data_IF_092217642646
#
_entry.id   IF_092217642646
#
_cell.length_a   1.000
_cell.length_b   1.000
_cell.length_c   1.000
_cell.angle_alpha   90.00
_cell.angle_beta   90.00
_cell.angle_gamma   90.00
#
_symmetry.space_group_name_H-M   'P 1'
#
loop_
_entity.id
_entity.type
_entity.pdbx_description
1 polymer ?
#
# COMPACT_ATOMS: atom_id res chain seq x y z
N UNK A 1 10.06 -38.76 4.88
CA UNK A 1 9.55 -40.16 4.18
C UNK A 1 10.37 -41.21 5.15
N UNK A 2 9.80 -42.25 5.03
CA UNK A 2 10.22 -43.62 5.32
C UNK A 2 10.46 -44.71 4.33
N UNK A 3 11.40 -44.81 4.26
CA UNK A 3 11.56 -45.97 3.15
C UNK A 3 12.18 -47.49 3.68
N UNK A 4 11.94 -48.92 2.94
CA UNK A 4 12.46 -49.97 3.49
C UNK A 4 12.64 -50.74 2.28
N UNK A 5 13.45 -51.75 2.55
CA UNK A 5 14.10 -52.77 1.81
C UNK A 5 14.25 -53.73 2.19
N UNK A 6 14.23 -55.09 1.77
CA UNK A 6 14.96 -55.99 2.56
C UNK A 6 16.46 -56.49 2.35
N UNK A 7 17.19 -55.62 1.38
CA UNK A 7 18.44 -54.98 1.42
C UNK A 7 18.78 -53.95 1.98
N UNK A 8 18.10 -52.89 1.49
CA UNK A 8 18.24 -51.74 1.83
C UNK A 8 18.18 -50.62 0.77
N UNK A 9 17.52 -49.28 1.10
CA UNK A 9 17.18 -48.34 0.16
C UNK A 9 18.48 -47.21 0.17
N UNK A 10 18.86 -47.28 -1.04
CA UNK A 10 20.15 -46.23 -1.68
C UNK A 10 19.77 -45.03 -1.40
N UNK A 11 18.52 -44.59 -1.98
CA UNK A 11 18.09 -43.50 -1.90
C UNK A 11 16.72 -43.09 -2.32
N UNK A 12 16.61 -41.84 -1.86
CA UNK A 12 14.95 -41.30 -2.25
C UNK A 12 14.55 -40.08 -3.01
N UNK A 13 14.22 -39.69 -4.45
CA UNK A 13 13.36 -38.87 -4.65
C UNK A 13 12.60 -38.39 -4.91
N UNK A 14 12.56 -36.98 -3.93
CA UNK A 14 11.09 -36.63 -3.63
C UNK A 14 10.65 -35.63 -5.08
N UNK A 15 9.59 -35.51 -5.40
CA UNK A 15 8.37 -35.45 -6.59
C UNK A 15 7.62 -34.81 -6.33
N UNK A 16 7.32 -33.16 -7.07
CA UNK A 16 6.52 -32.34 -7.37
C UNK A 16 5.72 -32.00 -8.76
N UNK A 17 4.42 -32.55 -8.46
CA UNK A 17 3.51 -33.01 -10.15
C UNK A 17 4.37 -33.83 -11.14
N UNK A 18 4.90 -34.72 -10.65
CA UNK A 18 6.07 -35.16 -11.20
C UNK A 18 7.62 -35.14 -11.90
N UNK A 19 7.68 -33.93 -11.71
CA UNK A 19 9.19 -33.12 -11.82
C UNK A 19 10.11 -33.53 -10.28
N UNK A 20 11.20 -33.37 -10.28
CA UNK A 20 12.23 -33.78 -9.22
C UNK A 20 11.96 -32.18 -8.35
N UNK A 21 11.81 -32.56 -7.04
CA UNK A 21 11.35 -31.73 -6.39
C UNK A 21 13.08 -31.87 -5.21
N UNK A 22 14.13 -31.26 -5.87
CA UNK A 22 15.29 -31.28 -5.46
C UNK A 22 16.28 -32.35 -6.44
N UNK A 23 17.60 -32.46 -5.28
CA UNK A 23 18.42 -34.00 -5.64
C UNK A 23 17.70 -35.01 -4.66
N UNK A 24 18.28 -36.55 -5.13
CA UNK A 24 17.91 -37.70 -4.18
C UNK A 24 18.42 -37.52 -3.08
N UNK A 25 17.64 -37.92 -2.63
CA UNK A 25 18.57 -37.69 -0.75
C UNK A 25 19.17 -39.23 -0.26
N UNK A 26 19.93 -39.23 -0.12
CA UNK A 26 20.85 -40.76 -0.14
C UNK A 26 20.73 -41.06 1.53
N UNK A 27 20.43 -40.10 2.11
CA UNK A 27 20.68 -40.12 4.05
C UNK A 27 19.86 -40.52 4.79
N UNK A 28 20.07 -41.50 5.25
CA UNK A 28 18.54 -41.48 6.47
C UNK A 28 19.14 -40.72 7.74
N UNK A 29 17.41 -39.93 8.07
CA UNK A 29 16.20 -39.92 7.29
C UNK A 29 16.10 -39.07 6.40
N UNK A 30 15.60 -39.80 5.66
CA UNK A 30 15.11 -39.21 3.99
C UNK A 30 13.90 -37.74 4.61
N UNK A 31 14.42 -36.49 3.68
CA UNK A 31 13.88 -35.21 4.03
C UNK A 31 14.37 -34.22 2.94
N UNK A 32 13.09 -33.49 2.48
CA UNK A 32 13.29 -32.47 2.02
C UNK A 32 12.86 -30.83 2.19
N UNK A 33 13.71 -29.82 2.40
CA UNK A 33 13.19 -28.85 2.31
C UNK A 33 12.69 -27.84 0.68
N UNK A 34 11.76 -28.06 0.87
CA UNK A 34 10.37 -27.32 0.04
C UNK A 34 10.63 -25.78 0.57
N UNK A 35 10.84 -24.57 -0.53
CA UNK A 35 10.90 -23.64 -1.35
C UNK A 35 9.48 -23.41 -1.57
N UNK A 36 8.01 -23.24 -0.93
CA UNK A 36 6.89 -22.79 -1.85
C UNK A 36 6.87 -21.46 -2.51
N UNK A 37 7.81 -20.49 -2.16
CA UNK A 37 7.34 -19.68 -2.58
C UNK A 37 7.45 -19.53 -4.18
N UNK A 38 8.64 -19.93 -4.76
CA UNK A 38 9.22 -20.68 -6.33
C UNK A 38 7.59 -21.23 -7.06
N UNK A 39 6.72 -21.72 -6.45
CA UNK A 39 5.75 -22.33 -6.22
C UNK A 39 4.10 -21.84 -7.12
N UNK A 40 3.90 -21.90 -8.40
CA UNK A 40 2.60 -21.52 -8.60
C UNK A 40 1.61 -21.82 -7.05
N UNK A 41 0.67 -20.73 -6.67
CA UNK A 41 -0.71 -21.31 -5.89
C UNK A 41 -1.22 -21.93 -6.62
N UNK A 42 -1.95 -23.05 -5.99
CA UNK A 42 -3.06 -24.27 -6.28
C UNK A 42 -2.88 -25.86 -5.72
N UNK A 43 -3.29 -26.69 -5.93
CA UNK A 43 -3.41 -28.03 -5.49
C UNK A 43 -2.04 -28.98 -6.57
N UNK A 44 -1.16 -29.30 -5.45
CA UNK A 44 -0.16 -30.00 -6.05
C UNK A 44 0.25 -31.49 -5.40
N UNK A 45 0.74 -31.92 -6.23
CA UNK A 45 0.64 -33.70 -5.81
C UNK A 45 2.48 -34.20 -5.39
N UNK A 46 2.82 -34.23 -4.07
CA UNK A 46 3.71 -34.72 -3.18
C UNK A 46 4.25 -36.06 -4.13
N UNK A 47 5.02 -36.42 -3.86
CA UNK A 47 5.53 -37.84 -4.49
C UNK A 47 7.11 -38.46 -3.94
N UNK A 48 7.28 -39.68 -3.18
CA UNK A 48 9.14 -40.40 -3.20
C UNK A 48 9.15 -41.45 -3.64
N UNK A 49 10.08 -41.60 -4.80
CA UNK A 49 10.62 -42.52 -5.80
C UNK A 49 11.79 -43.71 -4.69
N UNK A 50 11.60 -44.16 -3.79
CA UNK A 50 12.86 -44.72 -3.17
C UNK A 50 13.60 -45.59 -4.52
N UNK A 51 14.59 -46.21 -3.89
CA UNK A 51 15.66 -47.25 -5.11
C UNK A 51 16.23 -47.65 -4.18
N UNK A 52 16.61 -48.70 -4.87
CA UNK A 52 17.70 -49.94 -4.01
C UNK A 52 18.80 -49.73 -5.04
N UNK A 53 19.94 -50.53 -4.58
CA UNK A 53 21.67 -51.02 -4.92
C UNK A 53 21.14 -51.31 -6.44
N UNK A 54 19.92 -52.09 -6.37
CA UNK A 54 19.67 -52.81 -7.84
C UNK A 54 19.18 -51.82 -9.15
N UNK A 55 18.62 -51.14 -8.54
CA UNK A 55 18.49 -49.91 -9.24
C UNK A 55 16.96 -50.03 -9.44
N UNK A 56 15.90 -51.07 -8.23
CA UNK A 56 14.47 -51.00 -8.47
C UNK A 56 14.02 -49.62 -7.51
N UNK A 57 12.71 -49.77 -8.23
CA UNK A 57 12.43 -48.07 -7.86
C UNK A 57 10.54 -48.67 -7.43
N UNK A 58 10.46 -47.94 -6.46
CA UNK A 58 8.64 -47.83 -5.88
C UNK A 58 8.71 -46.43 -6.06
N UNK A 59 7.61 -46.02 -6.52
CA UNK A 59 6.71 -44.65 -6.09
C UNK A 59 5.70 -44.93 -4.73
N UNK A 60 5.77 -44.18 -3.81
CA UNK A 60 4.80 -44.10 -2.63
C UNK A 60 3.26 -43.44 -3.04
N UNK A 61 2.39 -43.87 -2.33
CA UNK A 61 1.05 -42.54 -2.25
C UNK A 61 1.18 -41.79 -2.25
N UNK A 62 0.44 -40.43 -3.25
CA UNK A 62 0.59 -39.76 -3.46
C UNK A 62 -0.06 -38.83 -2.51
N UNK A 63 0.60 -37.36 -1.83
CA UNK A 63 -0.04 -36.35 -1.33
C UNK A 63 -0.25 -35.31 -1.84
N UNK A 64 -1.06 -34.85 -1.25
CA UNK A 64 -1.69 -33.89 -2.06
C UNK A 64 -1.71 -32.46 -1.55
N UNK A 65 -1.43 -31.21 -1.74
CA UNK A 65 -1.04 -30.10 -0.19
C UNK A 65 -1.71 -29.45 -1.25
N UNK A 66 -2.14 -28.08 -1.03
CA UNK A 66 -2.48 -27.07 -1.36
C UNK A 66 -1.03 -25.85 -1.36
N UNK A 67 -0.57 -25.05 -2.03
CA UNK A 67 0.03 -24.13 -2.14
C UNK A 67 -0.57 -22.84 -1.96
N UNK A 68 -0.86 -22.29 -0.72
CA UNK A 68 -0.81 -20.60 -0.81
C UNK A 68 -0.31 -19.93 -0.70
N UNK A 69 0.58 -19.48 -1.49
CA UNK A 69 1.75 -18.24 -1.14
C UNK A 69 0.95 -16.75 -1.20
N UNK A 70 1.08 -16.06 0.12
CA UNK A 70 0.26 -14.89 -0.38
C UNK A 70 1.16 -14.43 -1.02
N UNK A 71 0.33 -13.19 -1.85
CA UNK A 71 0.77 -12.48 -2.90
C UNK A 71 0.99 -10.73 -2.35
N UNK A 72 0.69 -10.82 -1.28
CA UNK A 72 0.85 -9.47 -0.76
C UNK A 72 1.97 -8.58 -1.25
N UNK A 73 1.52 -7.44 -2.12
CA UNK A 73 1.99 -6.63 -2.57
C UNK A 73 1.74 -5.06 -2.26
N UNK A 74 3.06 -4.15 -1.63
CA UNK A 74 2.58 -3.25 -1.01
C UNK A 74 3.15 -2.34 -2.34
N UNK A 75 2.58 -1.14 -2.98
CA UNK A 75 2.94 -0.02 -4.08
C UNK A 75 3.47 1.05 -2.86
N UNK A 76 4.09 1.92 -3.42
CA UNK A 76 4.05 3.54 -2.61
C UNK A 76 4.22 4.24 -4.01
N UNK A 77 2.93 5.92 -3.50
CA UNK A 77 2.80 6.17 -4.71
C UNK A 77 3.01 7.88 -3.83
N UNK A 78 4.35 8.94 -4.91
CA UNK A 78 3.99 10.00 -4.49
C UNK A 78 3.36 10.87 -5.15
N UNK A 79 2.76 12.01 -4.95
CA UNK A 79 1.61 12.71 -4.89
C UNK A 79 1.90 13.16 -7.00
N UNK A 80 1.59 13.52 -7.73
CA UNK A 80 1.68 13.70 -8.73
C UNK A 80 1.09 15.54 -8.83
N UNK A 81 0.79 15.59 -7.82
CA UNK A 81 0.29 17.29 -7.67
C UNK A 81 -0.05 17.46 -5.71
N UNK A 82 0.80 18.32 -4.93
CA UNK A 82 0.05 18.78 -3.73
C UNK A 82 0.08 20.44 -4.26
N UNK A 83 -0.29 20.79 -2.83
CA UNK A 83 -1.28 22.95 -3.06
C UNK A 83 -2.02 22.72 -1.54
N UNK A 84 -1.53 23.60 -0.90
CA UNK A 84 -2.68 24.37 -0.19
C UNK A 84 -2.99 25.49 -0.70
N UNK A 85 -4.28 25.87 -0.33
CA UNK A 85 -4.91 27.21 -0.51
C UNK A 85 -5.06 27.65 0.22
N UNK A 86 -5.52 29.47 0.08
CA UNK A 86 -5.50 29.88 2.03
C UNK A 86 -6.31 31.32 1.47
N UNK A 87 -7.14 31.44 2.05
CA UNK A 87 -8.48 32.44 2.29
C UNK A 87 -8.27 33.82 1.83
N UNK A 88 -8.80 35.09 1.88
CA UNK A 88 -9.13 35.98 1.79
C UNK A 88 -8.24 36.74 1.05
N UNK A 89 -7.20 37.73 1.49
CA UNK A 89 -6.23 38.25 0.72
C UNK A 89 -5.78 37.34 0.04
N UNK A 90 -5.16 36.28 0.14
CA UNK A 90 -4.68 35.38 -0.58
C UNK A 90 -5.51 34.30 -1.75
N UNK A 91 -6.59 34.38 -1.52
CA UNK A 91 -7.20 34.11 -2.28
C UNK A 91 -7.04 33.04 -4.08
N UNK A 92 -6.54 34.48 -4.63
CA UNK A 92 -5.77 34.35 -5.80
C UNK A 92 -4.07 33.71 -6.05
N UNK A 93 -3.62 33.64 -4.40
CA UNK A 93 -2.57 33.10 -4.50
C UNK A 93 -2.47 31.43 -4.92
N UNK A 94 -1.24 31.35 -5.78
CA UNK A 94 -1.22 29.54 -5.64
C UNK A 94 0.57 29.38 -4.61
N UNK A 95 0.28 28.00 -3.97
CA UNK A 95 1.40 27.80 -3.09
C UNK A 95 1.55 26.13 -3.40
N UNK A 96 1.79 25.97 -4.70
CA UNK A 96 1.73 24.89 -5.24
C UNK A 96 3.42 24.35 -5.49
N UNK A 97 4.24 25.28 -4.77
CA UNK A 97 5.79 25.21 -5.22
C UNK A 97 6.36 25.44 -3.35
N UNK A 98 5.48 25.59 -2.35
CA UNK A 98 5.48 25.45 -1.16
C UNK A 98 6.25 24.12 -0.79
N UNK A 99 7.76 23.94 0.08
CA UNK A 99 7.85 22.57 0.68
C UNK A 99 7.05 22.62 1.58
N UNK A 100 6.51 23.36 2.33
CA UNK A 100 4.81 22.23 3.25
C UNK A 100 3.69 22.93 2.94
N UNK A 101 3.06 22.02 3.35
CA UNK A 101 1.10 22.05 3.20
C UNK A 101 0.52 22.56 4.21
N UNK A 102 -0.34 23.43 4.45
CA UNK A 102 -0.86 24.12 5.86
C UNK A 102 -2.21 23.90 5.65
N UNK A 103 -2.78 23.40 6.81
CA UNK A 103 -4.36 23.26 7.14
C UNK A 103 -4.78 24.45 8.49
N UNK A 104 -5.36 24.92 8.35
CA UNK A 104 -6.28 25.21 9.33
C UNK A 104 -7.81 26.06 8.90
N UNK A 105 -8.71 25.75 9.84
CA UNK A 105 -10.01 26.62 9.69
C UNK A 105 -9.76 27.39 10.95
N UNK A 106 -10.28 28.66 10.64
CA UNK A 106 -10.16 30.00 11.53
C UNK A 106 -11.43 30.24 11.51
N UNK A 107 -11.72 30.95 12.99
CA UNK A 107 -13.08 32.00 12.85
C UNK A 107 -13.18 33.19 11.99
N UNK A 108 -12.01 32.82 11.10
CA UNK A 108 -12.27 34.15 9.95
C UNK A 108 -11.52 33.56 8.68
N UNK A 109 -12.66 33.43 7.61
CA UNK A 109 -12.28 32.78 6.15
C UNK A 109 -10.87 33.29 5.11
N UNK A 110 -10.53 34.41 5.87
CA UNK A 110 -9.37 34.77 5.34
C UNK A 110 -7.90 34.05 5.89
N UNK A 111 -7.90 32.95 7.13
CA UNK A 111 -7.54 32.54 7.33
C UNK A 111 -7.52 31.09 7.30
N UNK A 112 -8.46 30.85 6.78
CA UNK A 112 -8.79 29.17 6.18
C UNK A 112 -7.19 28.67 5.08
N UNK A 113 -7.04 27.34 5.66
CA UNK A 113 -6.36 26.98 4.55
C UNK A 113 -6.95 25.34 4.42
N UNK A 114 -6.59 24.61 3.46
CA UNK A 114 -6.85 23.53 2.64
C UNK A 114 -5.63 23.05 1.87
N UNK A 115 -5.64 21.74 2.21
CA UNK A 115 -4.64 21.14 1.65
C UNK A 115 -4.80 20.14 0.37
N UNK A 116 -4.97 19.89 -0.95
CA UNK A 116 -4.81 19.45 -1.68
C UNK A 116 -3.44 17.94 -2.17
N UNK A 117 -4.03 16.57 -2.35
CA UNK A 117 -2.98 15.94 -2.81
C UNK A 117 -3.70 15.11 -3.90
N UNK A 118 -3.14 14.79 -5.36
CA UNK A 118 -3.50 14.21 -6.20
C UNK A 118 -2.12 12.73 -6.34
N UNK A 119 -2.86 11.61 -6.88
CA UNK A 119 -1.79 10.68 -6.98
C UNK A 119 -2.24 9.92 -8.51
N UNK A 120 -1.40 9.25 -9.03
CA UNK A 120 -1.56 8.67 -10.51
C UNK A 120 -1.41 6.93 -10.09
N UNK A 121 -2.32 6.15 -9.79
CA UNK A 121 -2.46 4.55 -9.62
C UNK A 121 -2.44 3.60 -10.72
N UNK A 122 -2.29 4.39 -12.09
CA UNK A 122 -2.46 3.84 -13.40
C UNK A 122 -1.46 2.70 -13.61
N UNK A 123 -0.35 2.65 -13.10
CA UNK A 123 0.13 1.24 -12.91
C UNK A 123 0.23 0.29 -12.24
N UNK A 124 -1.38 0.30 -11.00
CA UNK A 124 -1.96 -0.59 -10.78
C UNK A 124 -2.87 -1.31 -11.73
N UNK A 125 -2.76 -2.76 -11.92
CA UNK A 125 -3.68 -3.56 -13.30
C UNK A 125 -5.06 -4.06 -12.30
N UNK A 126 -5.02 -4.26 -10.82
CA UNK A 126 -6.49 -4.84 -10.01
C UNK A 126 -6.90 -3.22 -9.91
N UNK A 127 -8.26 -3.94 -9.65
CA UNK A 127 -9.48 -2.82 -9.60
C UNK A 127 -9.77 -2.75 -8.01
N UNK A 128 -9.26 -3.56 -7.32
CA UNK A 128 -9.29 -3.23 -5.97
C UNK A 128 -7.63 -3.70 -5.22
N UNK A 129 -7.89 -2.90 -3.33
CA UNK A 129 -6.67 -3.10 -2.95
C UNK A 129 -7.57 -3.84 -1.17
N UNK A 130 -6.17 -4.40 -1.07
CA UNK A 130 -6.74 -4.96 0.96
C UNK A 130 -6.54 -3.49 1.74
N UNK A 131 -5.68 -2.93 1.47
CA UNK A 131 -5.80 -1.07 2.12
C UNK A 131 -4.69 -0.31 1.42
N UNK A 132 -5.32 0.83 1.69
CA UNK A 132 -4.48 2.18 0.93
C UNK A 132 -4.67 3.17 2.39
N UNK A 133 -2.99 3.61 2.47
CA UNK A 133 -3.25 4.43 3.37
C UNK A 133 -2.45 5.37 2.98
N UNK A 134 -2.74 6.62 3.22
CA UNK A 134 -2.45 8.22 3.08
C UNK A 134 -1.52 8.27 4.39
N UNK A 135 0.05 8.81 3.75
CA UNK A 135 0.68 8.76 4.95
C UNK A 135 1.61 10.28 4.25
N UNK A 136 1.11 11.05 5.57
CA UNK A 136 1.83 12.73 5.55
C UNK A 136 2.48 13.02 6.72
N UNK A 137 3.75 13.38 6.59
CA UNK A 137 4.98 14.06 7.61
C UNK A 137 4.13 15.60 8.12
N UNK A 138 3.86 15.25 8.90
CA UNK A 138 2.96 16.37 10.24
C UNK A 138 4.91 17.29 10.59
N UNK A 139 5.21 18.04 10.27
CA UNK A 139 6.31 18.91 10.44
C UNK A 139 6.11 19.79 11.56
N UNK A 140 5.05 20.80 11.63
CA UNK A 140 4.76 21.37 12.67
C UNK A 140 3.27 21.39 13.27
N UNK A 141 2.71 21.53 14.29
CA UNK A 141 1.65 21.33 15.13
C UNK A 141 1.98 22.62 16.24
N UNK A 142 1.38 23.71 15.74
CA UNK A 142 1.60 25.20 16.48
C UNK A 142 1.16 25.31 17.68
N UNK A 143 0.49 24.97 17.78
CA UNK A 143 -1.04 25.14 18.48
C UNK A 143 -1.25 23.44 19.34
N UNK A 144 -0.08 22.83 19.52
CA UNK A 144 -0.36 21.02 19.97
C UNK A 144 -1.01 20.06 19.60
N UNK A 145 -2.17 20.13 19.10
CA UNK A 145 -2.97 19.30 18.51
C UNK A 145 -4.18 20.05 17.37
N UNK A 146 -4.02 19.38 16.36
CA UNK A 146 -5.38 19.78 15.13
C UNK A 146 -5.92 18.20 14.99
N UNK A 147 -7.17 19.23 14.63
CA UNK A 147 -8.16 17.52 14.19
C UNK A 147 -8.01 17.96 12.47
N UNK A 148 -7.77 16.33 12.04
CA UNK A 148 -7.47 17.04 10.10
C UNK A 148 -8.57 16.05 9.75
N UNK A 149 -9.71 16.08 9.22
CA UNK A 149 -10.64 15.40 7.82
C UNK A 149 -10.13 15.25 6.82
N UNK A 150 -9.80 14.27 6.15
CA UNK A 150 -9.71 14.10 4.68
C UNK A 150 -11.25 13.29 4.56
N UNK A 151 -10.68 14.53 2.79
CA UNK A 151 -12.40 14.62 1.90
C UNK A 151 -11.70 13.99 0.61
N UNK A 152 -12.49 13.18 0.13
CA UNK A 152 -12.63 12.66 -1.79
C UNK A 152 -12.78 13.98 -2.28
N UNK A 153 -12.03 14.45 -3.50
CA UNK A 153 -12.01 15.30 -4.42
C UNK A 153 -12.95 14.52 -5.44
N UNK A 154 -13.84 14.84 -6.40
CA UNK A 154 -14.47 14.35 -7.63
C UNK A 154 -13.74 14.53 -8.47
N UNK A 155 -12.95 16.03 -8.38
CA UNK A 155 -11.95 16.10 -9.90
C UNK A 155 -10.68 16.42 -9.89
N UNK A 156 -10.75 15.43 -11.21
CA UNK A 156 -8.51 15.04 -11.30
C UNK A 156 -8.15 16.43 -11.98
N UNK A 157 -8.55 17.43 -12.15
CA UNK A 157 -8.57 18.05 -13.56
C UNK A 157 -7.48 19.39 -13.05
N UNK A 158 -7.49 19.87 -11.84
CA UNK A 158 -6.64 20.59 -10.96
C UNK A 158 -5.33 20.46 -11.40
N UNK A 159 -4.67 21.33 -11.32
CA UNK A 159 -3.12 21.77 -11.38
C UNK A 159 -2.53 21.73 -9.94
N UNK A 160 -1.03 21.80 -9.54
CA UNK A 160 -0.65 21.73 -8.70
C UNK A 160 -0.50 23.39 -8.84
N UNK A 161 0.07 24.07 -9.87
CA UNK A 161 0.52 25.47 -10.23
C UNK A 161 -0.38 26.33 -10.45
N UNK A 162 -1.83 25.90 -10.64
CA UNK A 162 -3.01 26.57 -11.12
C UNK A 162 -3.92 26.56 -10.06
N UNK A 163 -4.31 25.76 -8.71
CA UNK A 163 -4.91 25.82 -7.76
C UNK A 163 -5.05 26.98 -6.98
N UNK A 164 -5.69 27.22 -6.58
CA UNK A 164 -6.37 28.69 -5.35
C UNK A 164 -7.30 28.80 -4.70
N UNK A 165 -7.56 29.04 -3.65
CA UNK A 165 -8.87 29.29 -3.08
C UNK A 165 -10.00 29.87 -4.23
N UNK A 166 -9.56 30.66 -4.71
CA UNK A 166 -11.31 30.66 -5.93
C UNK A 166 -11.68 29.65 -6.81
N UNK A 167 -10.37 29.09 -7.05
CA UNK A 167 -10.78 27.76 -7.72
C UNK A 167 -10.38 26.50 -7.20
N UNK A 168 -10.36 26.43 -6.37
CA UNK A 168 -10.30 24.91 -5.49
C UNK A 168 -11.51 24.09 -6.38
N UNK A 169 -10.85 22.38 -6.72
CA UNK A 169 -12.05 21.78 -6.83
C UNK A 169 -13.24 21.38 -5.86
N UNK A 170 -14.48 21.17 -6.21
CA UNK A 170 -15.50 20.68 -5.45
C UNK A 170 -14.86 19.03 -4.25
N UNK A 171 -15.01 19.40 -3.08
CA UNK A 171 -15.05 18.51 -2.10
C UNK A 171 -16.05 17.22 -1.86
N UNK A 172 -16.34 16.05 -2.11
CA UNK A 172 -17.14 15.04 -2.04
C UNK A 172 -16.98 14.50 -0.20
N UNK A 173 -17.74 13.18 0.25
CA UNK A 173 -17.45 12.51 1.20
C UNK A 173 -16.29 12.80 1.85
N UNK A 174 -16.57 12.83 3.67
CA UNK A 174 -15.56 12.77 4.02
C UNK A 174 -15.38 11.25 4.25
N UNK A 175 -13.79 10.88 4.07
CA UNK A 175 -13.20 9.87 4.50
C UNK A 175 -13.11 9.03 5.51
N UNK A 176 -11.85 10.17 6.75
CA UNK A 176 -11.59 9.81 7.57
C UNK A 176 -11.11 11.26 8.28
N UNK A 177 -11.60 10.74 9.51
CA UNK A 177 -11.09 12.23 10.72
C UNK A 177 -10.06 11.63 11.79
N UNK A 178 -9.20 12.23 12.13
CA UNK A 178 -8.77 12.08 13.48
C UNK A 178 -7.85 13.45 13.56
N UNK A 179 -7.88 13.42 15.27
CA UNK A 179 -7.31 14.63 15.72
C UNK A 179 -5.26 13.99 15.86
N UNK A 180 -4.60 14.99 15.27
CA UNK A 180 -3.22 14.58 15.58
C UNK A 180 -2.45 15.65 16.72
N UNK A 181 -1.39 14.90 17.30
CA UNK A 181 -1.31 15.37 18.75
C UNK A 181 0.57 15.27 19.07
N UNK A 182 1.09 14.63 17.90
CA UNK A 182 2.97 14.75 17.77
C UNK A 182 3.00 15.11 16.43
N UNK A 183 4.14 15.68 16.48
CA UNK A 183 4.92 15.50 14.69
C UNK A 183 5.75 14.35 14.66
N UNK A 184 5.83 14.30 13.47
CA UNK A 184 5.78 12.96 12.54
C UNK A 184 5.17 12.19 11.40
N UNK A 185 5.07 10.99 11.25
CA UNK A 185 4.30 10.48 10.05
C UNK A 185 2.56 10.13 10.88
N UNK A 186 1.84 10.93 10.43
CA UNK A 186 0.61 10.75 10.51
C UNK A 186 -0.10 9.49 9.47
N UNK A 187 -0.83 8.70 9.37
CA UNK A 187 -1.67 7.86 8.73
C UNK A 187 -3.00 7.96 8.66
N UNK A 188 -3.92 7.99 7.67
CA UNK A 188 -5.09 7.83 7.32
C UNK A 188 -5.48 7.14 5.76
N UNK A 189 -6.85 5.93 6.67
CA UNK A 189 -7.35 5.01 5.79
C UNK A 189 -8.04 5.62 5.09
N UNK A 190 -7.80 5.61 4.00
CA UNK A 190 -8.60 5.85 2.36
C UNK A 190 -8.59 4.56 1.50
N UNK A 191 -8.92 3.41 2.37
CA UNK A 191 -9.03 2.16 1.13
C UNK A 191 -10.15 2.24 0.43
N UNK A 192 -11.70 2.55 0.79
CA UNK A 192 -12.78 2.57 0.46
C UNK A 192 -12.83 3.30 -0.83
N UNK A 193 -12.04 4.69 -0.47
CA UNK A 193 -12.08 5.86 -1.88
C UNK A 193 -11.32 5.17 -2.29
N UNK A 194 -10.44 4.52 -2.52
CA UNK A 194 -9.30 4.56 -3.70
C UNK A 194 -9.07 3.09 -4.31
N UNK A 195 -10.29 2.09 -3.40
CA UNK A 195 -10.92 1.04 -4.26
C UNK A 195 -12.11 1.36 -5.53
N UNK A 196 -12.63 2.74 -4.85
CA UNK A 196 -13.86 3.28 -5.94
C UNK A 196 -13.07 3.77 -6.97
N UNK A 197 -11.75 4.42 -6.98
CA UNK A 197 -10.79 5.17 -8.05
C UNK A 197 -10.64 3.88 -8.60
N UNK A 198 -9.53 2.76 -7.83
CA UNK A 198 -9.10 1.56 -8.49
C UNK A 198 -9.99 0.93 -9.59
N UNK A 199 -11.51 1.24 -9.30
CA UNK A 199 -12.33 0.48 -10.09
C UNK A 199 -13.05 1.73 -11.46
N UNK A 200 -12.38 2.66 -10.98
CA UNK A 200 -12.64 3.81 -12.15
C UNK A 200 -11.18 4.21 -12.92
N UNK A 201 -11.14 5.62 -12.89
CA UNK A 201 -9.86 6.18 -13.63
C UNK A 201 -8.66 6.11 -13.09
N UNK A 202 -8.62 5.50 -11.84
CA UNK A 202 -7.21 5.45 -11.29
C UNK A 202 -6.25 6.33 -11.28
N UNK A 203 -7.17 7.45 -10.48
CA UNK A 203 -6.65 8.95 -10.10
C UNK A 203 -7.46 9.06 -8.66
N UNK A 204 -6.28 9.53 -7.59
CA UNK A 204 -6.77 9.54 -6.20
C UNK A 204 -6.51 11.07 -5.88
N UNK A 205 -7.68 12.08 -5.92
CA UNK A 205 -7.76 13.62 -5.47
C UNK A 205 -7.96 13.66 -3.99
N UNK A 206 -7.82 14.03 -3.43
CA UNK A 206 -7.87 13.96 -1.67
C UNK A 206 -7.48 15.55 -1.46
N UNK A 207 -8.17 16.28 -0.26
CA UNK A 207 -8.66 17.26 0.47
C UNK A 207 -8.23 17.12 1.73
N UNK A 208 -7.53 17.43 3.12
CA UNK A 208 -7.39 17.91 4.35
C UNK A 208 -8.06 19.74 4.47
N UNK A 209 -8.76 18.87 6.02
CA UNK A 209 -9.56 20.06 6.52
C UNK A 209 -9.79 19.97 7.73
N UNK A 210 -9.85 20.60 8.62
CA UNK A 210 -10.67 20.70 10.02
C UNK A 210 -11.87 21.54 9.69
N UNK A 211 -12.80 20.51 10.19
CA UNK A 211 -14.43 20.49 10.02
C UNK A 211 -14.56 21.16 11.18
N UNK A 212 -14.00 21.46 12.32
CA UNK A 212 -14.49 21.48 13.64
C UNK A 212 -14.10 23.47 13.85
N UNK A 213 -13.28 23.99 13.02
CA UNK A 213 -12.85 25.26 13.12
C UNK A 213 -12.01 25.70 14.84
N UNK A 214 -11.04 24.29 15.14
CA UNK A 214 -10.45 24.35 16.24
C UNK A 214 -9.43 26.01 16.20
N UNK A 215 -9.20 26.08 14.98
CA UNK A 215 -8.01 27.48 14.66
C UNK A 215 -6.57 27.15 14.67
N UNK A 216 -6.18 25.72 14.69
CA UNK A 216 -5.46 25.26 14.89
C UNK A 216 -4.33 25.14 13.61
N UNK A 217 -3.04 25.54 13.36
CA UNK A 217 -2.39 25.43 12.41
C UNK A 217 -1.57 24.01 12.37
N UNK A 218 -1.80 23.32 11.36
CA UNK A 218 -0.51 22.24 11.17
C UNK A 218 0.03 22.29 9.81
N UNK A 219 1.50 22.06 9.56
CA UNK A 219 1.99 21.95 8.42
C UNK A 219 1.98 20.73 8.56
N UNK A 220 2.23 19.52 7.14
CA UNK A 220 2.92 18.79 6.40
C UNK A 220 4.23 19.14 5.58
N UNK A 221 4.86 18.39 5.77
CA UNK A 221 5.73 18.63 4.29
C UNK A 221 5.40 18.08 3.45
N UNK A 222 5.66 19.10 2.08
CA UNK A 222 4.96 19.03 0.97
C UNK A 222 5.72 17.82 -0.26
N UNK A 223 5.42 17.70 -1.77
CA UNK A 223 6.09 17.05 -2.32
C UNK A 223 7.48 17.59 -2.63
N UNK A 224 7.72 19.24 -2.78
CA UNK A 224 8.70 19.98 -3.05
C UNK A 224 9.92 19.41 -1.74
N UNK A 225 9.32 19.23 -0.50
CA UNK A 225 10.44 19.35 0.44
C UNK A 225 11.47 17.91 0.39
N UNK A 226 12.47 18.14 0.66
CA UNK A 226 13.98 17.15 -0.13
C UNK A 226 13.74 16.10 1.10
N UNK A 227 12.64 16.01 2.30
CA UNK A 227 12.74 14.59 2.65
C UNK A 227 10.94 14.66 2.94
N UNK A 228 10.75 12.88 3.83
CA UNK A 228 9.72 12.97 4.42
C UNK A 228 8.29 13.25 3.76
N UNK A 229 8.40 13.39 2.14
CA UNK A 229 7.41 13.75 1.39
C UNK A 229 5.74 12.55 1.47
N UNK A 230 5.11 13.15 1.29
CA UNK A 230 3.52 12.44 1.25
C UNK A 230 3.78 11.30 -0.08
N UNK A 231 2.75 10.24 0.72
CA UNK A 231 2.81 8.70 0.18
C UNK A 231 1.93 8.25 0.31
N UNK A 232 1.23 8.04 -0.90
CA UNK A 232 0.00 6.99 -0.57
C UNK A 232 0.52 5.01 -0.97
N UNK A 233 0.49 4.40 0.07
CA UNK A 233 0.70 3.19 0.31
C UNK A 233 -1.04 2.30 0.18
N UNK A 234 -0.57 1.45 -1.26
CA UNK A 234 -1.14 0.43 -1.63
C UNK A 234 -0.96 -0.69 -1.11
N UNK A 235 -1.95 -1.59 -0.87
CA UNK A 235 -1.64 -2.81 -0.27
C UNK A 235 -2.66 -3.93 -1.48
N UNK A 236 -1.99 -5.03 -1.91
CA UNK A 236 -3.21 -5.30 -2.88
C UNK A 236 -2.25 -7.24 -2.73
#
# INVERSE_FOLDING_TARGET
>A
ASASDNVGVVGVQFKLDTANLGSEDTATPYSLSWNTTTTANGSHTLTAVARDAAGNKTTSSPVVVTVSNSTTQLSTFNPVADAHVRGGTFASQNFGTANVLEEKNSNLDSYDRRTFLRFDLSSITSTSATSATLRLYVSSLVEGTAPITVFAVTSDSWTETGITWSNQPAFGSQLVSQTLSTTGWASFNVTSFVNSQLAGDKKVSLMLWDTTQAIKLVQFNSRENSLNKPVLEVTR
#
